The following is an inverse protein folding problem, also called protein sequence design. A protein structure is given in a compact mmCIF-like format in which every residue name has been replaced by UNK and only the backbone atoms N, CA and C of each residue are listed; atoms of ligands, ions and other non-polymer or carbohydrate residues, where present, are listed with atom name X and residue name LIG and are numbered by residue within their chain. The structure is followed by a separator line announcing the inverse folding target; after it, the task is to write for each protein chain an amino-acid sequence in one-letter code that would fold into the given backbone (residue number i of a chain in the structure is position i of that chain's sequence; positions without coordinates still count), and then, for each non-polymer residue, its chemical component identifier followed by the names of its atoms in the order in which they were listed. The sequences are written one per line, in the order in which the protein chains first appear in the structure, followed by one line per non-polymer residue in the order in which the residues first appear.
data_IF_057974069876
#
_entry.id   IF_057974069876
#
_cell.length_a   1.000
_cell.length_b   1.000
_cell.length_c   1.000
_cell.angle_alpha   90.00
_cell.angle_beta   90.00
_cell.angle_gamma   90.00
#
_symmetry.space_group_name_H-M   'P 1'
#
loop_
_entity.id
_entity.type
_entity.pdbx_description
1 polymer ?
#
# COMPACT_ATOMS: atom_id res chain seq x y z
N UNK A 1 24.16 -3.14 -50.51
CA UNK A 1 23.49 -3.20 -49.06
C UNK A 1 22.42 -2.93 -48.79
N UNK A 2 21.13 -2.71 -49.42
CA UNK A 2 19.48 -2.49 -49.40
C UNK A 2 19.48 -4.20 -49.97
N UNK A 3 20.03 -4.74 -50.48
CA UNK A 3 20.09 -6.23 -50.67
C UNK A 3 19.78 -7.24 -49.33
N UNK A 4 20.61 -7.00 -48.71
CA UNK A 4 21.12 -7.97 -47.46
C UNK A 4 19.48 -7.47 -46.67
N UNK A 5 19.50 -6.30 -46.25
CA UNK A 5 17.72 -5.67 -45.52
C UNK A 5 17.20 -6.78 -46.11
N UNK A 6 16.43 -6.27 -47.18
CA UNK A 6 15.48 -7.07 -47.92
C UNK A 6 15.37 -8.24 -47.93
N UNK A 7 16.41 -9.11 -47.80
CA UNK A 7 16.32 -10.68 -47.98
C UNK A 7 16.13 -10.99 -46.24
N UNK A 8 16.56 -10.31 -45.78
CA UNK A 8 16.19 -10.47 -44.05
C UNK A 8 14.69 -10.22 -43.73
N UNK A 9 14.21 -9.15 -44.22
CA UNK A 9 12.72 -8.45 -43.91
C UNK A 9 11.82 -9.99 -45.00
N UNK A 10 12.08 -10.44 -46.30
CA UNK A 10 11.73 -11.44 -46.71
C UNK A 10 11.71 -12.67 -45.86
N UNK A 11 12.90 -13.20 -45.84
CA UNK A 11 12.83 -14.51 -44.31
C UNK A 11 12.02 -14.27 -43.56
N UNK A 12 11.48 -13.44 -42.96
CA UNK A 12 11.27 -12.84 -41.18
C UNK A 12 9.62 -12.51 -41.97
N UNK A 13 9.10 -12.02 -42.98
CA UNK A 13 7.42 -12.13 -42.78
C UNK A 13 6.24 -12.84 -42.45
N UNK A 14 6.64 -13.57 -42.71
CA UNK A 14 5.69 -14.66 -42.01
C UNK A 14 5.83 -14.55 -40.32
N UNK A 15 6.94 -14.56 -39.89
CA UNK A 15 7.40 -14.62 -38.39
C UNK A 15 6.45 -13.50 -37.37
N UNK A 16 6.95 -12.55 -38.25
CA UNK A 16 6.19 -11.50 -38.13
C UNK A 16 4.70 -10.94 -37.89
N UNK A 17 4.12 -11.32 -38.89
CA UNK A 17 2.90 -11.45 -39.19
C UNK A 17 2.11 -12.54 -37.98
N UNK A 18 2.78 -13.64 -38.03
CA UNK A 18 2.29 -14.77 -36.93
C UNK A 18 2.38 -14.06 -35.31
N UNK A 19 3.60 -13.32 -35.28
CA UNK A 19 3.76 -12.58 -33.59
C UNK A 19 3.18 -11.11 -33.52
N UNK A 20 2.64 -10.62 -34.51
CA UNK A 20 1.62 -9.14 -34.78
C UNK A 20 0.33 -9.82 -34.61
N UNK A 21 -0.28 -11.04 -35.33
CA UNK A 21 -1.35 -11.66 -34.70
C UNK A 21 -1.80 -12.14 -33.49
N UNK A 22 -1.05 -12.61 -32.82
CA UNK A 22 -0.69 -13.23 -31.17
C UNK A 22 -0.99 -11.73 -30.69
N UNK A 23 -0.06 -10.92 -30.46
CA UNK A 23 -0.03 -9.75 -29.80
C UNK A 23 -1.41 -8.92 -29.99
N UNK A 24 -2.37 -9.03 -31.27
CA UNK A 24 -3.66 -8.37 -31.55
C UNK A 24 -4.66 -9.48 -30.18
N UNK A 25 -4.42 -10.70 -30.68
CA UNK A 25 -5.67 -10.82 -29.71
C UNK A 25 -5.30 -11.31 -28.49
N UNK A 26 -4.18 -11.32 -27.84
CA UNK A 26 -3.74 -11.19 -26.23
C UNK A 26 -3.37 -9.70 -25.99
N UNK A 27 -3.83 -8.66 -26.84
CA UNK A 27 -3.15 -7.12 -26.30
C UNK A 27 -4.27 -7.41 -25.14
N UNK A 28 -5.65 -7.33 -24.32
CA UNK A 28 -6.45 -7.08 -23.66
C UNK A 28 -5.79 -7.77 -22.20
N UNK A 29 -5.09 -8.79 -22.30
CA UNK A 29 -4.59 -9.57 -21.16
C UNK A 29 -3.99 -8.69 -19.92
N UNK A 30 -2.92 -8.17 -20.16
CA UNK A 30 -1.93 -7.34 -19.24
C UNK A 30 -3.13 -6.47 -18.59
N UNK A 31 -3.75 -5.21 -19.39
CA UNK A 31 -4.82 -4.52 -18.44
C UNK A 31 -5.92 -5.14 -17.70
N UNK A 32 -5.65 -6.50 -18.26
CA UNK A 32 -7.70 -6.68 -17.60
C UNK A 32 -6.80 -7.84 -16.10
N UNK A 33 -5.29 -8.21 -16.29
CA UNK A 33 -4.68 -8.86 -15.25
C UNK A 33 -4.31 -7.87 -14.22
N UNK A 34 -4.22 -6.50 -14.24
CA UNK A 34 -3.93 -5.62 -13.28
C UNK A 34 -5.42 -5.12 -12.79
N UNK A 35 -6.75 -5.17 -13.45
CA UNK A 35 -7.83 -4.89 -12.66
C UNK A 35 -8.44 -6.04 -11.61
N UNK A 36 -8.29 -6.92 -12.54
CA UNK A 36 -8.17 -8.75 -11.79
C UNK A 36 -7.85 -8.46 -10.00
N UNK A 37 -5.96 -8.46 -10.45
CA UNK A 37 -5.65 -8.27 -8.98
C UNK A 37 -6.10 -7.01 -8.05
N UNK A 38 -6.52 -5.93 -8.72
CA UNK A 38 -6.81 -5.00 -7.92
C UNK A 38 -8.57 -5.28 -7.35
N UNK A 39 -8.75 -6.20 -8.04
CA UNK A 39 -10.28 -6.58 -7.65
C UNK A 39 -10.42 -7.73 -6.31
N UNK A 40 -9.20 -8.72 -6.95
CA UNK A 40 -8.48 -9.59 -5.27
C UNK A 40 -8.71 -9.53 -4.13
N UNK A 41 -7.61 -7.93 -4.39
CA UNK A 41 -7.23 -7.20 -3.38
C UNK A 41 -8.25 -6.50 -2.35
N UNK A 42 -8.87 -5.75 -3.06
CA UNK A 42 -10.36 -5.41 -2.96
C UNK A 42 -11.21 -6.48 -2.20
N UNK A 43 -12.13 -7.65 -2.75
CA UNK A 43 -12.18 -8.34 -1.79
C UNK A 43 -11.78 -9.47 -0.85
N UNK A 44 -10.04 -9.22 -0.75
CA UNK A 44 -9.61 -9.82 0.44
C UNK A 44 -9.80 -8.92 1.42
N UNK A 45 -9.39 -7.50 1.31
CA UNK A 45 -9.54 -6.38 2.19
C UNK A 45 -11.29 -6.68 3.02
N UNK A 46 -12.30 -6.77 2.17
CA UNK A 46 -13.59 -7.26 2.53
C UNK A 46 -13.61 -8.23 3.51
N UNK A 47 -13.03 -9.24 3.07
CA UNK A 47 -13.46 -10.45 3.92
C UNK A 47 -12.70 -10.44 5.24
N UNK A 48 -11.22 -9.55 5.12
CA UNK A 48 -10.96 -9.69 6.66
C UNK A 48 -11.32 -8.27 7.59
N UNK A 49 -12.63 -7.57 6.78
CA UNK A 49 -13.31 -6.68 7.62
C UNK A 49 -14.18 -7.46 7.56
N UNK A 50 -14.77 -8.48 7.80
CA UNK A 50 -16.02 -9.57 7.88
C UNK A 50 -15.63 -10.37 9.11
N UNK A 51 -14.56 -10.86 8.73
CA UNK A 51 -14.08 -11.74 9.67
C UNK A 51 -14.00 -10.96 11.26
N UNK A 52 -13.60 -9.69 11.17
CA UNK A 52 -13.39 -9.09 12.52
C UNK A 52 -14.82 -8.66 12.67
N UNK A 53 -15.79 -8.30 11.67
CA UNK A 53 -17.28 -8.19 12.82
C UNK A 53 -17.74 -9.42 13.22
N UNK A 54 -17.85 -10.53 12.37
CA UNK A 54 -18.03 -12.42 12.55
C UNK A 54 -17.74 -12.35 13.50
N UNK A 55 -16.13 -12.13 14.22
CA UNK A 55 -15.83 -12.30 15.47
C UNK A 55 -16.63 -11.40 16.29
N UNK A 56 -16.64 -10.40 16.33
CA UNK A 56 -17.79 -9.36 17.60
C UNK A 56 -19.08 -10.24 17.89
N UNK A 57 -19.52 -10.47 16.89
CA UNK A 57 -21.09 -10.48 16.29
C UNK A 57 -21.45 -11.63 17.00
N UNK A 58 -20.38 -12.94 16.70
CA UNK A 58 -20.15 -13.99 17.41
C UNK A 58 -20.03 -14.10 18.67
N UNK A 59 -19.42 -13.09 19.62
CA UNK A 59 -19.13 -12.97 21.13
C UNK A 59 -20.59 -12.12 21.21
N UNK A 60 -21.15 -11.50 20.93
CA UNK A 60 -22.15 -10.59 21.19
C UNK A 60 -23.40 -11.62 21.26
N UNK A 61 -23.86 -12.15 20.09
CA UNK A 61 -24.41 -13.52 20.00
C UNK A 61 -24.44 -14.91 21.31
N UNK A 62 -23.32 -14.84 21.72
CA UNK A 62 -23.10 -15.89 22.51
C UNK A 62 -23.00 -15.33 24.10
N UNK A 63 -22.63 -13.67 24.03
CA UNK A 63 -23.46 -13.53 25.59
C UNK A 63 -24.78 -13.32 25.32
N UNK A 64 -25.49 -12.35 24.86
CA UNK A 64 -26.83 -12.91 24.33
C UNK A 64 -27.71 -14.05 24.71
N UNK A 65 -27.02 -15.11 24.25
CA UNK A 65 -27.31 -16.73 24.44
C UNK A 65 -27.39 -16.78 25.91
N UNK A 66 -26.90 -16.66 26.40
CA UNK A 66 -26.47 -16.85 27.74
C UNK A 66 -27.27 -16.04 28.91
N UNK A 67 -27.92 -14.69 27.99
CA UNK A 67 -29.14 -14.15 28.64
C UNK A 67 -30.03 -14.83 28.42
N UNK A 68 -30.45 -14.83 27.67
CA UNK A 68 -31.75 -15.83 27.04
C UNK A 68 -32.12 -16.54 27.89
N UNK A 69 -30.82 -17.60 27.80
CA UNK A 69 -30.96 -19.49 28.26
C UNK A 69 -31.53 -18.92 29.95
N UNK A 70 -31.00 -17.88 30.90
CA UNK A 70 -30.81 -17.53 32.35
C UNK A 70 -32.15 -17.26 32.30
N UNK A 71 -32.72 -15.99 31.70
CA UNK A 71 -33.86 -15.54 31.65
C UNK A 71 -35.09 -16.77 31.44
N UNK A 72 -34.70 -17.63 30.38
CA UNK A 72 -35.66 -19.17 29.77
C UNK A 72 -35.97 -19.99 31.06
N UNK A 73 -34.97 -19.71 31.63
CA UNK A 73 -35.19 -21.09 32.80
C UNK A 73 -35.73 -20.53 34.44
N UNK A 74 -36.54 -21.48 34.84
CA UNK A 74 -37.66 -21.10 35.96
C UNK A 74 -36.81 -20.57 37.34
N UNK A 75 -35.63 -20.57 37.08
CA UNK A 75 -34.69 -19.82 38.72
C UNK A 75 -34.13 -18.43 38.63
N UNK A 76 -34.94 -17.55 37.68
CA UNK A 76 -34.75 -16.23 38.10
C UNK A 76 -36.31 -16.14 38.01
N UNK A 77 -37.26 -16.91 37.70
CA UNK A 77 -38.62 -16.48 37.91
C UNK A 77 -39.22 -16.77 39.35
N UNK A 78 -38.68 -18.02 39.79
CA UNK A 78 -39.03 -18.10 41.69
C UNK A 78 -38.42 -17.01 42.15
N UNK A 79 -37.34 -16.76 41.93
CA UNK A 79 -36.77 -15.65 42.17
C UNK A 79 -37.59 -14.25 42.45
N UNK A 80 -37.64 -14.00 41.34
CA UNK A 80 -38.20 -12.41 41.12
C UNK A 80 -40.01 -12.78 41.95
N UNK A 81 -40.20 -13.65 41.53
CA UNK A 81 -41.63 -13.84 42.70
C UNK A 81 -41.50 -13.66 43.60
N UNK A 82 -40.55 -14.17 44.46
CA UNK A 82 -40.23 -14.41 46.08
C UNK A 82 -39.81 -13.02 46.66
N UNK A 83 -39.46 -11.79 45.77
CA UNK A 83 -38.83 -10.63 46.10
C UNK A 83 -40.13 -9.64 45.69
N UNK A 84 -41.08 -9.92 44.81
CA UNK A 84 -41.96 -8.86 44.34
C UNK A 84 -43.30 -9.26 43.98
N UNK A 85 -43.35 -10.49 44.44
CA UNK A 85 -45.16 -11.03 43.38
C UNK A 85 -45.76 -10.93 42.27
N UNK A 86 -46.81 -10.24 41.66
CA UNK A 86 -47.26 -10.10 40.90
C UNK A 86 -46.55 -9.62 39.83
N UNK A 87 -46.01 -7.90 40.07
CA UNK A 87 -45.19 -7.06 39.95
C UNK A 87 -43.88 -7.75 39.60
N UNK A 88 -43.64 -8.92 40.36
CA UNK A 88 -42.36 -9.69 39.83
C UNK A 88 -42.05 -10.46 38.54
N UNK A 89 -43.14 -11.02 38.53
CA UNK A 89 -43.61 -11.79 37.39
C UNK A 89 -43.74 -10.76 35.77
N UNK A 90 -44.35 -9.83 35.82
CA UNK A 90 -44.64 -8.93 35.13
C UNK A 90 -43.38 -8.42 34.50
N UNK A 91 -42.25 -8.07 35.61
CA UNK A 91 -40.99 -7.67 35.31
C UNK A 91 -40.17 -8.26 34.59
N UNK A 92 -40.27 -10.01 34.84
CA UNK A 92 -39.49 -10.97 34.38
C UNK A 92 -40.27 -10.96 33.26
N UNK A 93 -40.93 -11.19 32.50
CA UNK A 93 -41.77 -11.13 31.29
C UNK A 93 -41.05 -10.30 30.46
N UNK A 94 -41.18 -9.14 30.66
CA UNK A 94 -40.65 -7.87 29.94
C UNK A 94 -39.57 -8.20 29.42
N UNK A 95 -38.47 -8.40 30.82
CA UNK A 95 -36.90 -8.91 30.65
C UNK A 95 -36.75 -10.07 29.98
N UNK A 96 -37.87 -11.22 29.78
CA UNK A 96 -37.42 -12.24 29.23
C UNK A 96 -37.70 -11.85 27.24
N UNK A 97 -39.09 -10.94 27.22
CA UNK A 97 -38.94 -10.67 25.51
C UNK A 97 -37.95 -9.77 25.24
N UNK A 98 -37.34 -8.71 25.94
CA UNK A 98 -36.10 -7.92 25.60
C UNK A 98 -34.63 -9.31 25.31
N UNK A 99 -34.73 -10.05 26.24
CA UNK A 99 -33.60 -11.18 25.55
C UNK A 99 -33.59 -11.58 24.61
N UNK A 100 -34.91 -12.08 24.44
CA UNK A 100 -35.11 -12.48 23.05
C UNK A 100 -35.12 -11.99 22.11
N UNK A 101 -35.27 -10.73 22.11
CA UNK A 101 -35.12 -9.93 20.67
C UNK A 101 -33.87 -9.56 20.92
N UNK A 102 -33.26 -9.17 21.90
CA UNK A 102 -31.80 -8.96 21.43
C UNK A 102 -30.82 -10.48 20.97
N UNK A 103 -31.49 -11.66 21.65
CA UNK A 103 -30.65 -12.23 21.10
C UNK A 103 -30.79 -13.07 19.52
N UNK A 104 -32.40 -12.42 18.92
CA UNK A 104 -32.47 -13.15 17.59
C UNK A 104 -31.93 -11.69 16.43
N UNK A 105 -31.89 -10.49 17.24
CA UNK A 105 -31.03 -9.82 16.55
C UNK A 105 -29.43 -9.99 16.42
N UNK A 106 -28.94 -10.46 17.40
CA UNK A 106 -27.39 -10.35 17.20
C UNK A 106 -27.65 -11.70 16.16
N UNK A 107 -28.18 -12.82 16.60
CA UNK A 107 -27.79 -14.58 15.73
C UNK A 107 -28.05 -13.84 14.01
N UNK A 108 -29.27 -12.99 13.78
CA UNK A 108 -29.43 -12.41 12.42
C UNK A 108 -27.89 -11.43 11.97
N UNK A 109 -27.36 -10.94 12.90
CA UNK A 109 -26.38 -10.09 12.35
C UNK A 109 -25.59 -10.89 12.13
N UNK A 110 -25.35 -11.67 12.92
CA UNK A 110 -23.79 -12.85 12.68
C UNK A 110 -24.18 -14.12 11.31
N UNK A 111 -25.15 -14.47 11.30
CA UNK A 111 -25.76 -14.98 10.07
C UNK A 111 -25.65 -13.83 8.76
N UNK A 112 -25.99 -12.98 8.77
CA UNK A 112 -26.19 -12.17 7.33
C UNK A 112 -24.30 -11.75 7.39
N UNK A 113 -23.96 -11.55 8.13
CA UNK A 113 -22.67 -11.44 7.68
C UNK A 113 -21.60 -12.72 7.07
N UNK A 114 -22.62 -13.69 7.82
CA UNK A 114 -21.92 -15.26 7.56
C UNK A 114 -21.99 -15.57 6.08
N UNK A 115 -23.65 -15.21 5.81
CA UNK A 115 -23.66 -15.57 4.39
C UNK A 115 -22.91 -14.32 3.27
N UNK A 116 -22.73 -12.83 3.29
CA UNK A 116 -21.88 -12.05 2.78
C UNK A 116 -20.42 -12.87 2.75
N UNK A 117 -19.95 -13.10 3.69
CA UNK A 117 -18.73 -13.58 3.82
C UNK A 117 -18.46 -15.22 3.05
N UNK A 118 -19.56 -16.09 2.62
CA UNK A 118 -19.58 -16.67 1.75
C UNK A 118 -19.30 -16.69 0.24
N UNK A 119 -20.75 -15.23 0.16
CA UNK A 119 -20.18 -14.93 -1.35
C UNK A 119 -19.10 -14.51 -1.65
N UNK A 120 -18.10 -13.86 -0.97
CA UNK A 120 -17.18 -12.76 -1.17
C UNK A 120 -16.04 -13.85 -1.43
N UNK A 121 -16.14 -15.06 -0.30
CA UNK A 121 -15.52 -16.29 -0.55
C UNK A 121 -15.44 -17.06 -2.36
N UNK A 122 -16.55 -17.09 -2.64
CA UNK A 122 -16.64 -17.54 -3.55
C UNK A 122 -16.43 -16.58 -5.09
N UNK A 123 -16.73 -15.46 -4.99
CA UNK A 123 -16.13 -14.52 -5.63
C UNK A 123 -14.40 -14.26 -5.37
N UNK A 124 -13.48 -14.91 -4.90
CA UNK A 124 -12.45 -14.83 -4.85
C UNK A 124 -11.58 -16.15 -5.41
N UNK A 125 -13.01 -16.99 -5.21
CA UNK A 125 -12.50 -18.05 -6.19
C UNK A 125 -12.39 -17.98 -7.41
N UNK A 126 -13.62 -17.34 -7.80
CA UNK A 126 -13.64 -17.15 -9.25
C UNK A 126 -12.92 -15.85 -9.56
N UNK A 127 -12.51 -15.19 -9.47
CA UNK A 127 -11.45 -13.99 -9.74
C UNK A 127 -10.25 -14.57 -9.80
N UNK A 128 -9.90 -15.53 -8.75
CA UNK A 128 -8.78 -16.43 -9.06
C UNK A 128 -8.60 -17.06 -10.26
N UNK A 129 -9.18 -17.77 -10.28
CA UNK A 129 -9.64 -18.48 -11.61
C UNK A 129 -9.17 -17.83 -12.81
N UNK A 130 -10.33 -16.99 -13.09
CA UNK A 130 -9.74 -15.74 -14.01
C UNK A 130 -8.34 -15.19 -13.77
N UNK A 131 -7.95 -14.75 -13.44
CA UNK A 131 -6.83 -14.26 -13.25
C UNK A 131 -5.57 -15.21 -13.45
N UNK A 132 -5.68 -16.46 -13.04
CA UNK A 132 -4.76 -17.55 -13.62
C UNK A 132 -4.84 -17.60 -15.20
N UNK A 133 -6.04 -17.54 -16.10
CA UNK A 133 -6.17 -17.34 -17.31
C UNK A 133 -5.97 -16.81 -17.81
N UNK A 134 -5.91 -15.01 -17.13
CA UNK A 134 -5.54 -13.43 -17.72
C UNK A 134 -4.08 -13.65 -17.66
N UNK A 135 -3.27 -14.21 -16.55
CA UNK A 135 -1.76 -14.77 -16.55
C UNK A 135 -1.07 -15.49 -17.77
N UNK A 136 -1.68 -16.93 -18.05
CA UNK A 136 -1.18 -17.15 -19.07
C UNK A 136 -1.29 -16.82 -20.14
N UNK A 137 -2.34 -15.90 -20.66
CA UNK A 137 -2.58 -14.82 -21.85
C UNK A 137 -1.78 -13.88 -22.02
N UNK A 138 -1.46 -13.53 -20.96
CA UNK A 138 -0.23 -11.77 -20.56
C UNK A 138 1.01 -12.81 -20.84
N UNK A 139 1.18 -13.66 -20.37
CA UNK A 139 2.72 -14.49 -20.96
C UNK A 139 2.76 -14.60 -22.08
N UNK A 140 1.71 -15.22 -22.78
CA UNK A 140 1.59 -15.50 -24.16
C UNK A 140 1.93 -14.25 -25.11
N UNK A 141 0.98 -13.29 -24.82
CA UNK A 141 1.52 -11.79 -25.23
C UNK A 141 2.89 -11.21 -24.77
N UNK A 142 4.05 -11.44 -23.61
CA UNK A 142 4.92 -10.64 -23.58
C UNK A 142 6.15 -11.54 -23.98
N UNK A 143 5.49 -12.85 -24.60
CA UNK A 143 6.23 -13.47 -24.85
C UNK A 143 6.74 -13.18 -26.44
N UNK A 144 5.26 -13.21 -27.31
CA UNK A 144 4.99 -12.42 -28.50
C UNK A 144 6.02 -11.47 -28.66
N UNK A 145 6.28 -10.25 -28.06
CA UNK A 145 6.39 -9.28 -27.51
C UNK A 145 7.86 -9.48 -27.97
N UNK A 146 8.75 -10.13 -27.01
CA UNK A 146 10.02 -10.44 -26.59
C UNK A 146 10.29 -10.70 -28.00
N UNK A 147 9.78 -11.87 -28.48
CA UNK A 147 10.02 -12.51 -29.90
C UNK A 147 10.29 -11.47 -30.82
N UNK A 148 9.15 -10.67 -31.16
CA UNK A 148 8.92 -9.43 -32.22
C UNK A 148 10.43 -8.42 -32.13
N UNK A 149 10.65 -8.02 -30.88
CA UNK A 149 11.44 -7.20 -30.08
C UNK A 149 12.65 -7.84 -30.78
N UNK A 150 13.31 -8.74 -30.51
CA UNK A 150 14.43 -10.01 -31.08
C UNK A 150 14.30 -10.18 -32.10
N UNK A 151 13.42 -10.39 -32.89
CA UNK A 151 13.17 -10.35 -34.38
C UNK A 151 13.26 -9.04 -35.28
N UNK A 152 13.29 -7.71 -34.84
CA UNK A 152 13.64 -6.14 -34.98
C UNK A 152 14.98 -5.95 -34.85
N UNK A 153 15.57 -6.61 -33.43
CA UNK A 153 16.72 -6.19 -33.25
C UNK A 153 17.73 -7.35 -33.92
N UNK A 154 17.40 -8.06 -34.52
CA UNK A 154 18.06 -8.87 -35.88
C UNK A 154 18.36 -8.33 -36.79
N UNK A 155 17.44 -7.66 -37.38
CA UNK A 155 16.92 -7.52 -38.95
C UNK A 155 17.50 -5.73 -39.13
N UNK A 156 17.58 -5.22 -37.83
CA UNK A 156 17.67 -3.56 -37.92
C UNK A 156 18.82 -3.25 -36.81
N UNK A 157 19.76 -4.60 -36.64
CA UNK A 157 21.19 -4.35 -35.76
C UNK A 157 21.97 -3.33 -36.42
N UNK A 158 22.74 -2.21 -35.90
CA UNK A 158 23.22 -1.22 -36.27
C UNK A 158 22.95 -0.30 -37.15
N UNK A 159 23.28 0.91 -37.68
CA UNK A 159 22.94 1.48 -39.03
C UNK A 159 21.83 1.33 -39.68
N UNK A 160 20.87 1.42 -40.13
CA UNK A 160 19.99 0.66 -41.13
C UNK A 160 19.84 2.13 -42.59
N UNK A 161 21.21 2.14 -43.18
CA UNK A 161 21.09 3.08 -44.70
C UNK A 161 20.10 2.87 -45.12
N UNK A 162 19.10 1.62 -45.57
CA UNK A 162 17.89 2.14 -46.25
C UNK A 162 16.45 2.29 -45.89
N UNK A 163 16.54 2.46 -44.33
CA UNK A 163 15.22 3.13 -43.92
C UNK A 163 15.56 4.44 -43.29
N UNK A 164 15.25 5.53 -44.17
CA UNK A 164 15.36 6.69 -43.37
C UNK A 164 14.64 7.01 -42.17
N UNK A 165 15.21 8.11 -41.09
CA UNK A 165 14.77 8.26 -39.51
C UNK A 165 14.24 6.86 -38.67
N UNK A 166 15.06 5.70 -39.32
CA UNK A 166 14.71 4.46 -37.83
C UNK A 166 16.00 4.30 -37.03
N UNK A 167 17.07 4.98 -37.09
CA UNK A 167 18.37 4.92 -36.57
C UNK A 167 17.74 6.18 -34.98
N UNK A 168 17.03 7.35 -35.60
CA UNK A 168 16.37 8.20 -34.92
C UNK A 168 15.99 8.07 -34.09
N UNK A 169 14.65 6.86 -34.42
CA UNK A 169 13.63 6.40 -33.48
C UNK A 169 13.95 5.25 -32.74
N UNK A 170 15.30 4.32 -33.11
CA UNK A 170 15.79 3.88 -32.07
C UNK A 170 16.31 4.33 -30.94
N UNK A 171 16.95 5.49 -31.07
CA UNK A 171 17.95 6.60 -30.10
C UNK A 171 17.20 7.23 -29.43
N UNK A 172 15.85 7.46 -29.82
CA UNK A 172 14.76 8.33 -28.92
C UNK A 172 14.32 6.99 -28.32
N UNK A 173 13.77 5.86 -28.84
CA UNK A 173 13.13 4.93 -27.90
C UNK A 173 14.18 4.69 -26.78
N UNK A 174 15.59 4.72 -26.79
CA UNK A 174 16.81 4.27 -26.04
C UNK A 174 16.73 5.64 -24.72
N UNK A 175 16.30 6.60 -25.25
CA UNK A 175 16.31 7.79 -24.37
C UNK A 175 15.27 7.99 -23.73
N UNK A 176 14.15 7.14 -24.08
CA UNK A 176 13.12 7.42 -23.59
C UNK A 176 12.72 6.44 -22.21
N UNK A 177 13.55 5.26 -22.62
CA UNK A 177 14.10 3.60 -22.18
C UNK A 177 14.21 4.73 -20.45
N UNK A 178 15.71 5.51 -20.93
CA UNK A 178 16.40 6.01 -19.61
C UNK A 178 15.84 6.92 -19.09
N UNK A 179 15.03 7.51 -19.12
CA UNK A 179 14.36 8.58 -18.78
C UNK A 179 12.90 8.01 -18.10
N UNK A 180 12.53 6.79 -18.40
CA UNK A 180 11.63 6.19 -17.60
C UNK A 180 12.32 5.08 -16.12
N UNK A 181 13.40 4.89 -16.47
CA UNK A 181 14.15 3.92 -15.60
C UNK A 181 14.91 4.85 -14.54
N UNK A 182 15.36 6.16 -14.83
CA UNK A 182 15.07 7.15 -14.01
C UNK A 182 13.76 7.63 -13.16
N UNK A 183 13.04 8.33 -13.63
CA UNK A 183 11.70 7.88 -13.19
C UNK A 183 11.13 7.13 -12.06
N UNK A 184 11.50 5.85 -12.55
CA UNK A 184 11.11 4.90 -11.53
C UNK A 184 11.89 4.74 -10.10
N UNK A 185 13.02 5.20 -10.32
CA UNK A 185 14.26 5.28 -9.24
C UNK A 185 14.04 6.52 -8.61
N UNK A 186 14.20 7.59 -9.49
CA UNK A 186 13.31 8.73 -8.57
C UNK A 186 12.25 8.52 -7.91
N UNK A 187 10.76 7.57 -7.74
CA UNK A 187 9.97 7.54 -8.01
C UNK A 187 10.43 6.39 -6.15
N UNK A 188 10.82 5.58 -6.28
CA UNK A 188 11.64 4.48 -5.36
C UNK A 188 11.99 5.71 -4.59
N UNK A 189 13.09 6.37 -4.38
CA UNK A 189 13.40 7.21 -3.31
C UNK A 189 12.70 8.13 -2.58
N UNK A 190 11.81 8.83 -3.65
CA UNK A 190 10.37 9.68 -3.02
C UNK A 190 9.48 9.03 -2.03
N UNK A 191 9.12 7.17 -2.10
CA UNK A 191 8.61 5.96 -1.50
C UNK A 191 9.19 6.20 -0.24
N UNK A 192 9.91 5.60 -0.27
CA UNK A 192 11.46 5.62 0.65
C UNK A 192 11.25 6.52 1.67
N UNK A 193 11.05 7.90 1.24
CA UNK A 193 11.58 8.83 1.96
C UNK A 193 10.61 9.47 3.02
N UNK A 194 9.25 9.12 2.27
CA UNK A 194 7.68 9.21 2.95
C UNK A 194 7.91 8.31 3.85
N UNK A 195 7.99 6.81 3.56
CA UNK A 195 7.71 5.70 4.53
C UNK A 195 8.85 5.95 5.98
N UNK A 196 10.15 6.49 6.07
CA UNK A 196 10.95 7.01 6.52
C UNK A 196 10.43 7.54 7.96
N UNK A 197 9.94 8.93 6.93
CA UNK A 197 9.12 10.31 7.62
C UNK A 197 7.93 9.61 8.56
N UNK A 198 7.39 8.90 7.97
CA UNK A 198 5.94 8.23 8.97
C UNK A 198 6.15 7.73 9.47
N UNK A 199 7.46 6.83 9.72
CA UNK A 199 7.75 6.29 10.77
C UNK A 199 7.98 6.73 11.71
N UNK A 200 9.19 7.56 11.43
CA UNK A 200 9.54 8.45 12.16
C UNK A 200 8.35 9.14 13.30
N UNK A 201 7.43 10.18 12.49
CA UNK A 201 5.66 10.05 12.89
C UNK A 201 5.65 9.49 14.24
N UNK A 202 5.26 8.06 13.83
CA UNK A 202 4.78 7.11 14.05
C UNK A 202 5.78 6.70 15.63
N UNK A 203 6.99 6.98 15.59
CA UNK A 203 7.69 6.67 17.01
C UNK A 203 7.38 8.53 17.55
N UNK A 204 7.68 9.15 17.29
CA UNK A 204 7.38 10.69 18.02
C UNK A 204 6.02 10.44 18.73
N UNK A 205 5.23 9.93 17.89
CA UNK A 205 3.41 9.79 18.67
C UNK A 205 3.27 8.94 19.84
N UNK A 206 4.21 7.67 19.88
CA UNK A 206 4.78 6.66 20.57
C UNK A 206 5.57 7.44 22.28
N UNK A 207 6.35 8.35 21.25
CA UNK A 207 6.83 8.72 22.30
C UNK A 207 5.97 9.76 23.00
N UNK A 208 5.29 10.65 22.55
CA UNK A 208 4.38 11.59 23.72
C UNK A 208 3.82 10.90 24.06
N UNK A 209 2.90 9.94 23.87
CA UNK A 209 1.75 8.93 24.42
C UNK A 209 2.81 8.08 26.12
N UNK A 210 3.90 7.94 25.28
CA UNK A 210 4.77 7.27 26.85
C UNK A 210 5.24 8.32 28.10
N UNK A 211 5.19 9.63 27.45
CA UNK A 211 5.70 10.87 27.79
C UNK A 211 4.44 11.69 28.42
N UNK A 212 2.79 11.49 28.24
CA UNK A 212 2.07 11.80 28.97
C UNK A 212 1.56 10.90 29.79
N UNK A 213 1.99 9.20 29.61
CA UNK A 213 1.54 8.26 30.55
C UNK A 213 2.44 8.80 31.91
N UNK A 214 3.68 8.79 31.71
CA UNK A 214 5.12 9.91 32.89
C UNK A 214 3.85 10.76 33.72
N UNK A 215 3.72 12.03 32.28
CA UNK A 215 3.39 12.87 33.78
C UNK A 215 1.77 12.94 34.20
N UNK A 216 1.37 11.83 33.37
CA UNK A 216 -0.28 11.44 34.74
C UNK A 216 0.03 10.56 35.50
N UNK A 217 1.04 10.09 35.61
CA UNK A 217 1.40 8.92 37.19
C UNK A 217 2.43 10.16 37.98
N UNK A 218 3.31 11.07 37.22
CA UNK A 218 4.17 12.04 38.34
C UNK A 218 2.72 12.48 39.06
N UNK A 219 1.75 13.20 38.68
CA UNK A 219 0.96 13.88 39.43
C UNK A 219 0.04 13.05 40.30
N UNK A 220 -0.02 11.77 39.94
CA UNK A 220 -0.32 10.71 41.39
C UNK A 220 1.14 10.52 42.55
N UNK A 221 1.97 10.51 42.23
CA UNK A 221 3.04 10.39 43.36
C UNK A 221 3.14 11.53 44.61
N UNK A 222 2.13 12.85 44.21
CA UNK A 222 2.36 13.87 45.03
C UNK A 222 1.04 13.54 46.12
N UNK A 223 0.20 12.29 45.77
CA UNK A 223 -0.51 11.82 46.83
C UNK A 223 -0.23 10.86 47.73
N UNK A 224 0.65 10.39 47.61
CA UNK A 224 1.34 9.22 48.25
C UNK A 224 2.07 7.74 48.06
N UNK A 225 2.65 7.82 46.51
CA UNK A 225 3.19 7.30 45.95
C UNK A 225 4.40 6.71 46.19
N UNK A 226 4.94 5.60 46.45
CA UNK A 226 6.18 5.32 46.78
C UNK A 226 6.86 4.40 45.72
N UNK A 227 8.40 3.72 46.04
CA UNK A 227 9.81 3.56 44.84
C UNK A 227 8.84 2.91 43.74
N UNK A 228 7.87 2.51 43.39
CA UNK A 228 6.90 1.77 42.19
C UNK A 228 6.34 3.02 41.53
N UNK A 229 5.82 3.68 41.82
CA UNK A 229 5.49 5.14 41.23
C UNK A 229 6.95 5.64 39.93
N UNK A 230 7.84 5.64 40.93
CA UNK A 230 8.95 6.08 40.07
C UNK A 230 9.61 5.07 39.20
N UNK A 231 9.21 3.52 39.06
CA UNK A 231 9.72 2.95 38.53
C UNK A 231 9.43 2.53 37.28
N UNK A 232 8.06 2.71 37.05
CA UNK A 232 7.32 2.81 36.48
C UNK A 232 7.49 4.32 35.42
N UNK A 233 7.14 5.30 36.13
CA UNK A 233 7.53 6.91 35.24
C UNK A 233 9.11 6.78 34.57
N UNK A 234 10.20 6.25 35.24
CA UNK A 234 11.53 6.21 34.27
C UNK A 234 11.40 4.56 33.09
N UNK A 235 9.99 3.49 33.87
CA UNK A 235 10.15 2.48 32.30
C UNK A 235 9.75 3.56 31.08
N UNK A 236 8.68 4.36 31.24
CA UNK A 236 7.74 5.11 30.17
C UNK A 236 8.44 5.97 29.71
N UNK A 237 9.30 6.79 30.93
CA UNK A 237 10.72 7.89 30.02
C UNK A 237 11.91 7.28 29.15
N UNK A 238 12.19 5.87 29.84
CA UNK A 238 12.77 5.19 28.62
C UNK A 238 12.74 4.31 27.41
N UNK A 239 11.30 4.42 27.27
CA UNK A 239 10.53 3.98 25.89
C UNK A 239 10.40 5.64 25.15
N UNK A 240 10.02 6.30 25.75
CA UNK A 240 9.91 7.47 25.23
C UNK A 240 11.07 7.79 24.16
N UNK A 241 12.15 7.90 25.16
CA UNK A 241 13.73 8.31 24.74
C UNK A 241 14.04 7.38 23.35
N UNK A 242 13.93 5.64 23.61
CA UNK A 242 14.16 4.90 22.55
C UNK A 242 13.63 4.82 21.75
N UNK A 243 11.99 5.85 21.52
CA UNK A 243 11.32 6.48 20.34
C UNK A 243 12.17 7.35 19.78
N UNK A 244 12.26 8.82 20.05
CA UNK A 244 12.78 9.36 19.82
C UNK A 244 14.33 9.22 19.22
N UNK A 245 14.90 8.09 19.96
CA UNK A 245 16.33 7.48 19.13
C UNK A 245 15.78 7.05 17.70
N UNK A 246 14.70 6.22 17.51
CA UNK A 246 14.74 5.43 16.37
C UNK A 246 14.34 6.41 15.38
N UNK A 247 12.94 7.60 16.14
CA UNK A 247 12.64 8.40 14.79
C UNK A 247 14.12 9.71 14.58
N UNK A 248 14.85 9.82 15.00
CA UNK A 248 16.06 10.61 14.64
C UNK A 248 16.59 9.51 13.77
N UNK A 249 16.81 8.49 14.11
CA UNK A 249 18.07 7.98 12.81
C UNK A 249 16.77 7.39 11.54
N UNK A 250 15.16 7.21 11.60
CA UNK A 250 15.19 7.47 10.04
C UNK A 250 14.57 9.10 9.11
N UNK A 251 14.51 10.13 10.11
CA UNK A 251 14.86 11.33 9.67
C UNK A 251 15.97 11.71 8.92
N UNK A 252 17.39 10.60 9.70
CA UNK A 252 18.54 10.93 8.69
C UNK A 252 18.74 10.10 7.35
N UNK A 253 17.32 8.99 7.73
CA UNK A 253 18.24 7.38 6.94
C UNK A 253 16.92 8.66 5.58
N UNK A 254 15.80 9.17 5.86
CA UNK A 254 15.19 9.95 4.61
C UNK A 254 15.76 10.71 4.31
N UNK A 255 16.39 12.13 4.76
CA UNK A 255 17.39 13.06 4.28
C UNK A 255 18.68 12.65 3.54
N UNK A 256 18.93 11.23 3.69
CA UNK A 256 20.40 10.73 2.78
C UNK A 256 19.51 10.71 1.45
N UNK A 257 18.18 10.04 1.19
CA UNK A 257 17.41 9.82 0.27
C UNK A 257 16.63 11.17 -0.80
N UNK A 258 16.22 11.76 0.56
CA UNK A 258 15.66 13.33 -0.27
C UNK A 258 16.02 14.19 0.80
N UNK A 259 17.43 15.55 -0.05
CA UNK A 259 17.86 16.63 0.67
C UNK A 259 17.23 17.69 1.11
N UNK A 260 16.10 17.14 0.30
CA UNK A 260 14.89 18.81 0.92
C UNK A 260 14.25 18.55 2.01
N UNK A 261 14.16 17.06 2.93
CA UNK A 261 13.47 16.74 3.81
C UNK A 261 14.45 17.75 5.10
N UNK A 262 13.66 18.22 5.68
CA UNK A 262 14.33 19.00 6.95
C UNK A 262 14.76 18.55 7.80
N UNK A 263 15.94 18.83 8.90
CA UNK A 263 15.94 18.38 9.95
C UNK A 263 14.66 18.49 11.15
N UNK A 264 14.43 18.41 12.15
CA UNK A 264 13.34 18.75 13.54
C UNK A 264 14.33 19.78 13.88
N UNK A 265 13.25 20.82 14.21
CA UNK A 265 14.06 22.34 14.55
C UNK A 265 13.82 22.17 15.90
N UNK A 266 12.75 21.32 16.60
CA UNK A 266 12.71 21.14 18.41
C UNK A 266 13.87 20.49 18.80
N UNK A 267 14.47 19.21 17.99
CA UNK A 267 15.16 18.14 18.83
C UNK A 267 16.75 19.01 18.36
N UNK A 268 17.38 20.11 19.00
CA UNK A 268 18.93 20.32 18.58
C UNK A 268 19.46 19.52 18.47
N UNK A 269 20.25 18.87 17.48
CA UNK A 269 21.47 18.19 17.04
C UNK A 269 22.52 18.94 16.46
N UNK A 270 22.74 19.32 17.59
CA UNK A 270 24.49 19.79 17.37
C UNK A 270 25.59 18.55 18.03
N UNK A 271 25.99 17.92 16.85
CA UNK A 271 27.25 17.02 17.24
C UNK A 271 27.23 15.85 17.45
N UNK A 272 27.07 15.04 17.08
CA UNK A 272 27.82 13.44 17.37
C UNK A 272 27.32 13.00 18.34
N UNK A 273 26.44 12.23 18.76
CA UNK A 273 25.96 11.72 20.29
C UNK A 273 25.40 12.33 21.25
N UNK A 274 24.70 11.94 21.81
CA UNK A 274 24.41 12.36 23.28
C UNK A 274 22.68 13.25 23.25
N UNK A 275 21.96 13.33 22.41
CA UNK A 275 20.63 14.16 22.79
C UNK A 275 20.05 13.94 22.91
N UNK A 276 19.49 12.32 22.97
CA UNK A 276 18.35 11.64 23.81
C UNK A 276 18.47 11.66 24.73
N UNK A 277 19.97 11.14 25.30
CA UNK A 277 20.62 11.38 27.09
C UNK A 277 20.91 12.44 27.49
N UNK A 278 20.82 13.99 26.73
CA UNK A 278 20.99 15.00 27.38
C UNK A 278 19.73 15.22 27.71
N UNK A 279 18.12 14.85 26.96
CA UNK A 279 17.15 14.87 26.95
C UNK A 279 16.96 14.14 28.35
N UNK A 280 17.07 12.90 28.51
CA UNK A 280 16.52 11.87 29.31
C UNK A 280 17.16 11.80 30.50
N UNK A 281 18.53 11.72 30.26
CA UNK A 281 19.56 11.24 31.51
C UNK A 281 19.82 12.53 32.44
N UNK A 282 19.51 14.08 32.21
CA UNK A 282 18.93 15.17 32.95
C UNK A 282 17.63 14.61 33.77
N UNK A 283 16.71 13.66 33.10
CA UNK A 283 15.39 14.03 33.39
C UNK A 283 15.53 13.15 35.02
N UNK A 284 16.70 11.82 34.66
CA UNK A 284 16.78 11.11 35.61
C UNK A 284 17.60 11.04 37.35
N UNK A 285 17.98 12.60 37.04
CA UNK A 285 19.49 12.29 38.02
C UNK A 285 19.18 13.90 38.62
N UNK A 286 17.83 14.75 38.59
CA UNK A 286 17.94 15.73 39.57
C UNK A 286 16.76 16.76 39.37
N UNK A 287 17.12 17.55 40.54
CA UNK A 287 15.58 17.61 41.53
C UNK A 287 14.22 18.70 40.94
N UNK A 288 14.45 18.59 39.64
CA UNK A 288 13.72 19.68 39.25
C UNK A 288 12.89 19.40 37.75
N UNK A 289 12.76 17.77 38.15
CA UNK A 289 12.04 16.60 36.79
C UNK A 289 11.12 17.22 36.03
N UNK A 290 9.87 17.82 36.74
CA UNK A 290 8.61 18.16 36.29
C UNK A 290 8.73 18.82 35.35
N UNK A 291 9.55 20.08 35.48
CA UNK A 291 9.52 21.51 34.26
C UNK A 291 10.57 20.80 33.19
N UNK A 292 11.48 19.97 33.25
CA UNK A 292 12.32 19.73 32.23
C UNK A 292 11.62 18.27 31.78
N UNK A 293 10.49 17.51 32.13
CA UNK A 293 9.59 16.77 31.79
C UNK A 293 8.63 17.50 30.49
N UNK A 294 8.00 18.67 30.72
CA UNK A 294 7.08 19.45 29.84
C UNK A 294 8.11 20.19 28.92
N UNK A 295 8.96 20.41 29.49
CA UNK A 295 10.32 21.37 28.41
C UNK A 295 10.10 19.61 27.31
N UNK A 296 10.28 18.88 27.67
CA UNK A 296 10.47 17.57 26.34
C UNK A 296 9.28 16.90 25.98
N UNK A 297 8.18 17.16 26.64
CA UNK A 297 7.37 17.03 25.99
C UNK A 297 6.57 18.11 24.88
N UNK A 298 7.06 19.51 25.03
CA UNK A 298 6.95 20.20 24.17
C UNK A 298 7.77 20.09 22.98
N UNK A 299 9.27 19.60 23.40
CA UNK A 299 9.90 19.43 22.23
C UNK A 299 9.07 18.10 21.15
N UNK A 300 9.05 17.21 21.51
CA UNK A 300 8.56 16.21 20.83
C UNK A 300 6.98 16.29 20.32
N UNK A 301 6.60 17.44 20.41
CA UNK A 301 4.95 18.18 20.46
C UNK A 301 5.47 19.00 19.03
N UNK A 302 6.29 19.34 19.12
CA UNK A 302 6.98 20.38 18.15
C UNK A 302 6.85 19.81 16.95
N UNK A 303 8.40 18.75 17.24
CA UNK A 303 8.49 17.63 16.38
C UNK A 303 7.42 16.97 15.46
N UNK A 304 6.40 16.18 16.31
CA UNK A 304 5.21 16.07 15.58
C UNK A 304 4.27 16.61 14.81
N UNK A 305 4.41 18.01 15.39
CA UNK A 305 3.34 18.45 14.40
C UNK A 305 4.30 19.13 13.12
N UNK A 306 5.65 19.42 13.24
CA UNK A 306 6.40 19.96 12.03
C UNK A 306 6.23 19.05 11.15
N UNK A 307 6.53 17.62 11.22
CA UNK A 307 6.18 16.18 10.79
C UNK A 307 4.85 15.82 10.09
N UNK A 308 3.58 16.24 10.65
CA UNK A 308 2.56 15.94 10.53
C UNK A 308 1.93 17.35 9.63
N UNK A 309 2.33 17.87 9.77
CA UNK A 309 1.70 19.28 9.06
C UNK A 309 2.77 19.59 7.92
N UNK A 310 3.66 19.50 8.01
CA UNK A 310 4.82 19.90 7.21
C UNK A 310 5.30 19.32 6.23
N UNK A 311 6.26 18.17 6.68
CA UNK A 311 7.67 16.81 5.98
C UNK A 311 6.15 15.96 5.76
N UNK A 312 5.51 15.45 6.01
CA UNK A 312 4.51 14.43 5.70
C UNK A 312 3.86 14.98 4.55
N UNK A 313 3.07 15.76 4.23
CA UNK A 313 2.11 16.73 3.10
C UNK A 313 3.21 16.70 2.07
N UNK A 314 4.06 17.76 1.83
CA UNK A 314 5.30 17.82 1.21
C UNK A 314 5.86 16.69 0.80
N UNK A 315 6.40 15.54 1.42
CA UNK A 315 6.31 13.93 0.91
C UNK A 315 5.50 13.47 0.32
N UNK A 316 4.30 13.94 0.90
CA UNK A 316 3.29 13.37 0.18
C UNK A 316 3.16 13.76 -1.59
N UNK A 317 2.73 14.95 -1.65
CA UNK A 317 3.33 15.89 -2.90
C UNK A 317 3.85 15.15 -3.96
N UNK A 318 5.49 15.18 -3.67
CA UNK A 318 6.61 14.80 -4.40
C UNK A 318 6.91 13.48 -4.90
N UNK A 319 5.72 12.07 -3.95
CA UNK A 319 5.59 10.86 -4.10
C UNK A 319 4.84 11.09 -5.08
N UNK A 320 3.34 12.02 -5.00
CA UNK A 320 2.12 12.09 -6.08
C UNK A 320 2.74 12.42 -7.22
N UNK A 321 3.96 13.54 -7.62
CA UNK A 321 4.67 14.20 -8.42
C UNK A 321 5.46 13.26 -9.11
N UNK A 322 6.38 12.20 -8.47
CA UNK A 322 7.10 11.51 -9.25
C UNK A 322 6.40 9.98 -9.81
N UNK A 323 4.97 9.94 -8.93
CA UNK A 323 3.85 9.05 -10.03
C UNK A 323 3.81 9.41 -11.33
N UNK A 324 3.35 10.46 -11.09
CA UNK A 324 2.96 11.36 -12.47
C UNK A 324 4.09 11.39 -13.25
N UNK A 325 5.14 11.50 -13.19
CA UNK A 325 6.93 11.24 -13.88
C UNK A 325 6.54 10.11 -14.53
N UNK A 326 6.35 8.76 -13.59
CA UNK A 326 6.71 7.42 -14.27
C UNK A 326 5.21 7.58 -15.37
N UNK A 327 3.86 8.15 -14.63
CA UNK A 327 3.45 7.69 -16.15
C UNK A 327 3.59 8.17 -17.33
N UNK A 328 3.76 9.95 -17.27
CA UNK A 328 4.25 10.47 -18.24
C UNK A 328 5.59 10.03 -19.12
N UNK A 329 6.68 9.45 -18.51
CA UNK A 329 7.39 8.70 -19.24
C UNK A 329 7.72 7.37 -19.53
N UNK A 330 6.42 7.31 -19.02
CA UNK A 330 5.61 5.62 -19.88
C UNK A 330 5.19 5.66 -20.50
N UNK A 331 4.63 7.03 -20.99
CA UNK A 331 3.81 7.06 -21.82
C UNK A 331 4.45 7.17 -23.29
N UNK A 332 5.61 8.21 -22.88
CA UNK A 332 7.06 8.85 -23.88
C UNK A 332 7.39 7.44 -24.58
N UNK A 333 7.84 6.36 -23.74
CA UNK A 333 9.13 5.21 -24.18
C UNK A 333 7.71 4.58 -24.91
N UNK A 334 6.33 4.60 -24.93
CA UNK A 334 5.64 3.21 -25.40
C UNK A 334 4.98 4.51 -26.80
N UNK A 335 4.94 5.77 -27.11
CA UNK A 335 4.95 6.37 -27.64
C UNK A 335 6.01 6.15 -28.68
N UNK A 336 7.23 6.27 -28.59
CA UNK A 336 8.48 6.04 -28.82
C UNK A 336 8.37 4.60 -29.75
N UNK A 337 8.14 3.61 -28.99
CA UNK A 337 7.88 2.02 -29.50
C UNK A 337 7.13 1.93 -30.67
N UNK A 338 5.75 2.54 -30.48
CA UNK A 338 4.84 2.39 -31.19
C UNK A 338 5.50 2.86 -33.02
N UNK A 339 6.04 3.95 -32.76
CA UNK A 339 6.41 5.17 -33.84
C UNK A 339 7.87 4.22 -34.67
N UNK A 340 8.76 3.44 -34.01
CA UNK A 340 10.12 2.73 -34.32
C UNK A 340 9.33 1.62 -34.91
N UNK A 341 8.57 0.96 -34.19
CA UNK A 341 7.74 -0.17 -34.68
C UNK A 341 6.56 -0.12 -36.19
N UNK A 342 6.13 0.91 -36.03
CA UNK A 342 5.32 1.52 -37.26
C UNK A 342 6.23 1.84 -38.81
N UNK A 343 7.62 2.44 -38.15
CA UNK A 343 8.15 2.47 -39.31
C UNK A 343 9.42 0.94 -39.78
N UNK A 344 9.44 0.41 -39.06
CA UNK A 344 9.67 -0.84 -39.15
C UNK A 344 8.54 -1.72 -40.15
N UNK A 345 7.45 -1.69 -39.45
CA UNK A 345 6.12 -2.50 -40.05
C UNK A 345 5.92 -1.92 -41.75
N UNK A 346 6.01 -0.83 -42.07
CA UNK A 346 5.50 -0.01 -43.26
C UNK A 346 7.25 -0.42 -44.14
N UNK A 347 8.61 -0.41 -43.47
CA UNK A 347 9.42 -1.35 -44.57
C UNK A 347 9.09 -2.62 -44.85
N UNK A 348 8.39 -3.86 -44.03
CA UNK A 348 7.79 -4.90 -44.39
C UNK A 348 6.78 -4.89 -45.29
N UNK A 349 5.90 -3.93 -45.30
CA UNK A 349 5.13 -4.09 -46.02
C UNK A 349 5.23 -3.40 -47.55
N UNK A 350 6.28 -2.44 -47.76
CA UNK A 350 6.64 -1.89 -49.15
C UNK A 350 7.59 -3.11 -49.49
N UNK A 351 8.23 -3.76 -49.27
CA UNK A 351 8.77 -5.19 -49.64
C UNK A 351 7.54 -6.45 -50.49
N UNK A 352 6.55 -6.53 -49.65
CA UNK A 352 5.80 -7.70 -49.78
C UNK A 352 4.54 -6.73 -51.15
N UNK A 353 4.38 -5.37 -51.48
CA UNK A 353 4.12 -5.09 -52.49
C UNK A 353 4.13 -4.88 -53.89
N UNK A 354 5.73 -4.79 -53.25
CA UNK A 354 6.24 -5.18 -55.10
C UNK A 354 6.46 -6.73 -55.74
N UNK A 355 5.70 -7.28 -55.04
CA UNK A 355 5.77 -8.87 -55.46
C UNK A 355 4.40 -9.12 -55.87
N UNK A 356 3.55 -8.06 -56.08
CA UNK A 356 2.41 -7.88 -57.79
C UNK A 356 3.27 -7.97 -58.66
N UNK A 357 3.18 -9.08 -59.99
CA UNK A 357 3.51 -8.95 -61.52
C UNK A 357 2.47 -7.81 -61.95
N UNK A 358 2.90 -7.21 -62.64
CA UNK A 358 2.10 -6.09 -63.93
C UNK A 358 1.11 -7.54 -63.96
N UNK A 359 -0.59 -7.48 -64.10
CA UNK A 359 -1.10 -7.99 -64.69
C UNK A 359 -1.04 -7.24 -66.38
N UNK A 360 -0.78 -8.05 -67.34
CA UNK A 360 -0.42 -8.46 -68.67
C UNK A 360 -1.83 -8.44 -68.82
N UNK A 361 -2.87 -7.71 -69.42
CA UNK A 361 -3.67 -7.14 -69.86
C UNK A 361 -3.68 -8.51 -71.52
N UNK A 362 -4.12 -9.59 -71.46
CA UNK A 362 -4.04 -10.08 -73.15
C UNK A 362 -6.00 -10.68 -73.39
#
# INVERSE_FOLDING_TARGET
MSSQLTTALRAASDRNTALLTTLSQTAYAPPSLKQNLAYLDDLTRQIAHLDRELKKSHEITEDERKDHVKYRDSTVKRFMHRLGGSRGVEKFETKREKEEREFLDAWQREREAREARAELVVAVKKAKEDGEKLKGEKERYDKAQRELDQLYAEIFEGVTPGLPGEDALEERVKQARGGFEEAQTGRGKEEHALEAVQTALGMLRQARADMGDAHDMSRWDMWGGGTFVDLMERDALSKAQNQVTQALRHMDEARKVQAAIQPLDAIDIDQGHFISDVMFDSIFTDMAQNDRIKASEAQVERAVAQLEKMQVPEQQERVRRAKTEVVLAGQRLESARMELQRIRAEAFEKLAGDDQPPEYSG
#
